data_IF_323526544413
#
_entry.id   IF_323526544413
#
_cell.length_a   1.000
_cell.length_b   1.000
_cell.length_c   1.000
_cell.angle_alpha   90.00
_cell.angle_beta   90.00
_cell.angle_gamma   90.00
#
_symmetry.space_group_name_H-M   'P 1'
#
loop_
_entity.id
_entity.type
_entity.pdbx_description
1 polymer ?
#
# COMPACT_ATOMS: atom_id res chain seq x y z
N UNK A 1 -2.98 5.76 12.02
CA UNK A 1 -2.87 5.21 10.46
C UNK A 1 -3.44 6.17 8.99
N UNK A 2 -2.46 6.10 8.29
CA UNK A 2 -3.20 7.01 7.03
C UNK A 2 -3.28 6.36 5.90
N UNK A 3 -4.52 5.51 5.24
CA UNK A 3 -4.86 4.86 4.15
C UNK A 3 -4.88 5.92 2.87
N UNK A 4 -3.85 5.62 1.39
CA UNK A 4 -3.92 6.75 0.60
C UNK A 4 -4.26 5.76 -0.66
N UNK A 5 -4.68 5.71 -1.53
CA UNK A 5 -5.01 5.48 -2.91
C UNK A 5 -4.84 6.33 -3.89
N UNK A 6 -4.77 6.00 -5.18
CA UNK A 6 -4.95 7.16 -6.09
C UNK A 6 -6.16 7.50 -6.27
N UNK A 7 -7.34 6.45 -5.66
CA UNK A 7 -8.80 7.24 -5.71
C UNK A 7 -9.10 7.10 -4.17
N UNK A 8 -10.10 7.93 -3.58
CA UNK A 8 -10.19 7.64 -2.34
C UNK A 8 -11.31 6.48 -1.73
N UNK A 9 -12.01 6.23 -3.22
CA UNK A 9 -13.30 4.92 -3.04
C UNK A 9 -12.25 3.71 -3.13
N UNK A 10 -10.71 3.18 -3.41
CA UNK A 10 -10.40 2.69 -2.99
C UNK A 10 -9.44 2.12 -1.86
N UNK A 11 -9.12 3.40 -1.54
CA UNK A 11 -8.50 3.48 -0.20
C UNK A 11 -9.47 2.69 1.14
N UNK A 12 -10.86 3.52 0.41
CA UNK A 12 -12.16 3.10 1.69
C UNK A 12 -12.40 1.34 1.41
N UNK A 13 -11.68 0.97 0.75
CA UNK A 13 -11.94 -0.55 0.73
C UNK A 13 -10.63 -1.46 1.47
N UNK A 14 -9.92 -0.30 1.30
CA UNK A 14 -8.37 -1.14 2.35
C UNK A 14 -9.39 -1.19 3.69
N UNK A 15 -9.56 0.20 4.19
CA UNK A 15 -10.51 0.44 5.40
C UNK A 15 -11.35 -0.53 5.56
N UNK A 16 -12.33 -1.10 4.81
CA UNK A 16 -13.41 -2.01 5.10
C UNK A 16 -13.65 -2.68 5.94
N UNK A 17 -12.56 -3.82 6.15
CA UNK A 17 -12.67 -4.90 7.22
C UNK A 17 -12.30 -4.47 8.69
N UNK A 18 -11.67 -3.63 8.90
CA UNK A 18 -11.10 -2.66 10.13
C UNK A 18 -12.29 -2.16 10.68
N UNK A 19 -13.04 -1.25 9.80
CA UNK A 19 -13.69 -0.49 9.81
C UNK A 19 -15.09 -1.17 10.25
N UNK A 20 -15.29 -2.61 9.34
CA UNK A 20 -16.49 -3.88 10.14
C UNK A 20 -16.24 -4.38 11.24
N UNK A 21 -15.01 -4.41 11.95
CA UNK A 21 -14.57 -4.46 13.27
C UNK A 21 -14.87 -3.77 14.19
N UNK A 22 -14.57 -3.00 13.69
CA UNK A 22 -14.50 -1.70 14.66
C UNK A 22 -16.05 -1.42 15.08
N UNK A 23 -16.64 -0.97 13.83
CA UNK A 23 -18.26 -0.92 14.23
C UNK A 23 -18.95 -1.88 15.47
N UNK A 24 -18.28 -3.33 15.41
CA UNK A 24 -18.60 -4.32 16.16
C UNK A 24 -18.75 -4.36 17.45
N UNK A 25 -17.22 -3.85 17.23
CA UNK A 25 -16.36 -3.33 18.84
C UNK A 25 -16.95 -2.11 20.02
N UNK A 26 -17.17 -1.25 18.94
CA UNK A 26 -16.93 0.51 20.04
C UNK A 26 -18.55 1.00 18.92
N UNK A 27 -19.36 0.02 18.25
CA UNK A 27 -20.27 0.41 17.75
C UNK A 27 -20.15 1.48 16.76
N UNK A 28 -21.06 2.31 15.45
CA UNK A 28 -21.84 2.02 14.73
C UNK A 28 -20.78 3.85 14.40
N UNK A 29 -21.03 4.57 15.28
CA UNK A 29 -20.26 6.11 15.51
C UNK A 29 -18.63 5.84 15.84
N UNK A 30 -17.75 4.61 15.52
CA UNK A 30 -16.69 4.80 15.60
C UNK A 30 -16.37 5.04 14.26
N UNK A 31 -17.34 4.98 13.05
CA UNK A 31 -16.74 4.78 11.64
C UNK A 31 -17.19 5.45 10.62
N UNK A 32 -16.87 6.31 9.88
CA UNK A 32 -17.40 7.34 9.03
C UNK A 32 -17.22 6.69 7.66
N UNK A 33 -18.10 6.41 6.99
CA UNK A 33 -17.90 6.02 5.44
C UNK A 33 -18.22 6.81 4.33
N UNK A 34 -18.77 8.22 4.33
CA UNK A 34 -19.00 9.05 3.62
C UNK A 34 -17.77 9.43 2.89
N UNK A 35 -18.09 9.69 1.62
CA UNK A 35 -16.82 10.29 1.01
C UNK A 35 -16.04 11.25 1.22
N UNK A 36 -16.68 12.62 1.85
CA UNK A 36 -15.42 13.59 2.53
C UNK A 36 -14.63 13.13 4.05
N UNK A 37 -15.46 12.03 4.52
CA UNK A 37 -14.82 12.33 5.71
C UNK A 37 -14.56 10.52 6.40
N UNK A 38 -14.39 9.76 5.33
CA UNK A 38 -14.03 8.06 5.91
C UNK A 38 -12.91 8.38 6.54
N UNK A 39 -13.13 7.27 7.49
CA UNK A 39 -12.12 6.63 8.30
C UNK A 39 -12.73 6.15 9.94
N UNK A 40 -11.79 5.63 10.43
CA UNK A 40 -12.22 4.95 11.66
C UNK A 40 -11.53 6.19 13.02
N UNK A 41 -12.55 6.73 14.20
CA UNK A 41 -11.83 7.31 15.13
C UNK A 41 -12.36 6.82 16.24
N UNK A 42 -11.41 5.95 17.12
CA UNK A 42 -11.54 4.78 18.44
C UNK A 42 -11.32 5.69 19.63
N UNK A 43 -11.83 5.19 20.77
CA UNK A 43 -12.49 5.72 22.10
C UNK A 43 -11.19 6.71 22.84
N UNK A 44 -9.90 5.55 22.35
CA UNK A 44 -8.90 5.88 22.73
C UNK A 44 -8.02 7.41 22.07
N UNK A 45 -9.00 7.87 20.92
CA UNK A 45 -8.51 8.58 20.15
C UNK A 45 -7.20 8.19 19.12
N UNK A 46 -7.39 7.24 18.56
CA UNK A 46 -6.74 6.54 17.81
C UNK A 46 -7.43 6.56 16.48
N UNK A 47 -6.82 7.21 15.53
CA UNK A 47 -7.83 7.48 14.12
C UNK A 47 -7.21 6.53 12.88
N UNK A 48 -8.01 6.45 12.27
CA UNK A 48 -7.32 6.03 10.25
C UNK A 48 -8.10 6.43 9.44
N UNK A 49 -7.01 7.25 8.81
CA UNK A 49 -7.85 8.44 7.86
C UNK A 49 -7.61 7.87 6.38
N UNK A 50 -8.46 8.14 5.84
CA UNK A 50 -8.68 7.78 4.81
C UNK A 50 -8.39 8.96 3.26
N UNK A 51 -7.45 9.04 2.67
CA UNK A 51 -7.51 10.47 1.92
C UNK A 51 -7.18 9.48 0.10
N UNK A 52 -7.17 10.15 -0.80
CA UNK A 52 -6.65 9.91 -2.02
C UNK A 52 -4.93 10.89 -2.46
N UNK A 53 -4.61 10.44 -3.22
CA UNK A 53 -3.14 10.89 -3.71
C UNK A 53 -2.75 11.99 -4.21
N UNK A 54 -2.76 12.96 -3.23
CA UNK A 54 -3.05 14.56 -3.56
C UNK A 54 -1.85 15.07 -2.71
N UNK A 55 -1.46 16.73 -3.12
CA UNK A 55 -0.52 17.04 -2.05
C UNK A 55 -0.84 17.11 -0.98
N UNK A 56 -2.49 16.99 -0.47
CA UNK A 56 -3.05 17.52 0.62
C UNK A 56 -2.85 16.28 1.73
N UNK A 57 -2.68 14.96 0.76
CA UNK A 57 -2.66 13.92 1.95
C UNK A 57 -1.65 13.80 2.98
N UNK A 58 -2.91 13.68 4.34
CA UNK A 58 -2.61 13.40 5.56
C UNK A 58 -1.18 14.82 5.76
N UNK A 59 -1.38 16.43 5.50
CA UNK A 59 -0.98 17.24 6.16
C UNK A 59 -2.30 18.01 6.82
N UNK A 60 -1.33 18.30 8.05
CA UNK A 60 -1.83 18.85 9.26
C UNK A 60 -2.13 17.92 10.39
N UNK A 61 -1.70 16.16 10.16
CA UNK A 61 -1.60 14.91 11.01
C UNK A 61 -0.33 14.82 10.81
N UNK A 62 -0.12 14.44 12.21
CA UNK A 62 1.14 13.01 12.95
C UNK A 62 1.08 11.70 12.59
N UNK A 63 1.57 11.13 11.49
CA UNK A 63 1.34 9.90 11.10
C UNK A 63 2.63 8.82 11.73
N UNK A 64 1.74 7.81 11.95
CA UNK A 64 2.30 6.50 12.67
C UNK A 64 2.41 5.55 11.49
N UNK A 65 1.54 5.22 10.89
CA UNK A 65 1.79 4.67 10.27
C UNK A 65 1.23 5.25 8.40
N UNK A 66 1.25 4.99 6.98
CA UNK A 66 1.06 5.25 6.18
C UNK A 66 1.26 3.69 5.56
N UNK A 67 -0.44 3.56 4.92
CA UNK A 67 -0.80 2.53 3.69
C UNK A 67 -1.00 3.47 2.72
N UNK A 68 0.06 2.73 1.49
CA UNK A 68 -0.46 2.92 0.30
C UNK A 68 -0.63 1.94 -0.77
N UNK A 69 -2.05 2.19 -1.11
CA UNK A 69 -2.23 1.08 -1.84
C UNK A 69 -2.47 1.17 -3.75
N UNK A 70 -1.85 0.27 -4.62
CA UNK A 70 -1.75 0.81 -5.71
C UNK A 70 -0.72 2.07 -5.69
N UNK A 71 0.32 1.53 -5.27
CA UNK A 71 1.44 2.42 -5.16
C UNK A 71 2.33 3.01 -6.14
N UNK A 72 2.13 1.66 -7.48
CA UNK A 72 2.64 1.97 -9.04
C UNK A 72 2.10 3.43 -9.82
N UNK A 73 0.94 3.62 -8.93
CA UNK A 73 0.15 4.89 -9.65
C UNK A 73 0.30 6.10 -8.60
N UNK A 74 1.12 5.88 -7.67
CA UNK A 74 1.23 7.27 -6.77
C UNK A 74 2.08 8.00 -6.97
N UNK A 75 2.77 9.10 -7.81
CA UNK A 75 3.67 10.18 -7.66
C UNK A 75 4.51 10.07 -6.53
N UNK A 76 5.77 9.93 -6.65
CA UNK A 76 6.67 9.95 -5.61
C UNK A 76 6.92 11.45 -4.70
N UNK A 77 6.72 12.29 -5.51
CA UNK A 77 6.40 13.46 -4.88
C UNK A 77 5.14 13.84 -3.90
N UNK A 78 4.69 13.03 -4.35
CA UNK A 78 2.84 13.42 -3.31
C UNK A 78 3.61 12.03 -1.82
N UNK A 79 4.13 11.34 -1.85
CA UNK A 79 4.75 10.91 -0.62
C UNK A 79 6.01 11.68 0.08
N UNK A 80 6.90 11.67 -0.80
CA UNK A 80 8.09 12.63 -0.58
C UNK A 80 7.71 14.27 -0.06
N UNK A 81 6.91 14.79 -0.46
CA UNK A 81 6.37 16.17 -0.18
C UNK A 81 5.38 16.33 0.64
N UNK A 82 4.71 14.86 1.22
CA UNK A 82 3.50 15.28 1.71
C UNK A 82 3.05 14.08 3.18
N UNK A 83 3.19 13.15 2.38
CA UNK A 83 3.13 11.96 3.04
C UNK A 83 4.21 11.82 4.60
N UNK A 84 5.20 11.77 4.02
CA UNK A 84 6.71 11.55 4.62
C UNK A 84 7.55 12.34 5.83
N UNK A 85 6.87 13.59 5.32
CA UNK A 85 7.50 14.91 6.11
C UNK A 85 5.72 14.91 7.50
N UNK A 86 5.35 14.05 7.35
CA UNK A 86 3.93 13.92 8.43
C UNK A 86 4.58 12.56 9.55
N UNK A 87 5.19 12.01 8.89
CA UNK A 87 5.94 11.03 9.47
C UNK A 87 7.21 11.20 10.67
N UNK A 88 7.62 12.18 10.21
CA UNK A 88 9.12 12.23 10.78
C UNK A 88 9.46 12.76 12.20
N UNK A 89 8.04 13.08 12.77
CA UNK A 89 8.17 13.32 14.13
C UNK A 89 7.75 12.37 15.03
N UNK A 90 7.55 11.20 14.46
CA UNK A 90 7.37 9.45 15.03
C UNK A 90 8.35 8.95 15.38
N UNK A 91 8.48 8.51 16.56
CA UNK A 91 9.40 7.40 17.03
C UNK A 91 9.63 6.26 16.09
N UNK A 92 8.83 5.58 15.46
CA UNK A 92 8.59 4.33 14.57
C UNK A 92 7.64 4.64 13.86
N UNK A 93 8.09 5.25 12.89
CA UNK A 93 7.14 5.42 11.37
C UNK A 93 6.91 4.38 10.75
N UNK A 94 6.16 4.09 10.29
CA UNK A 94 5.80 3.06 9.12
C UNK A 94 5.27 3.43 7.42
N UNK A 95 6.04 3.18 6.89
CA UNK A 95 5.59 3.65 5.75
C UNK A 95 5.36 2.23 4.55
N UNK A 96 3.88 1.59 4.19
CA UNK A 96 3.47 0.04 3.91
C UNK A 96 3.21 0.95 2.43
N UNK A 97 3.96 0.29 1.54
CA UNK A 97 3.82 0.31 -0.22
C UNK A 97 3.20 -0.85 -0.92
N UNK A 98 2.10 -1.40 -1.38
CA UNK A 98 1.41 -2.51 -1.55
C UNK A 98 1.26 -2.02 -3.46
N UNK A 99 1.24 -2.74 -4.18
CA UNK A 99 1.14 -2.66 -5.57
C UNK A 99 1.22 -4.15 -6.48
N UNK A 100 0.47 -3.70 -7.52
CA UNK A 100 0.82 -4.25 -8.92
C UNK A 100 1.65 -4.20 -9.57
N UNK A 101 2.39 -4.48 -10.53
CA UNK A 101 3.40 -4.48 -11.00
C UNK A 101 2.99 -3.08 -11.89
N UNK A 102 4.59 -1.75 -11.79
CA UNK A 102 3.78 -0.28 -12.28
C UNK A 102 4.36 -0.57 -13.98
N UNK A 103 4.46 0.43 -14.38
CA UNK A 103 5.10 1.01 -15.91
C UNK A 103 6.28 2.22 -15.53
N UNK A 104 6.83 2.14 -16.31
CA UNK A 104 8.13 3.62 -16.64
C UNK A 104 7.56 4.81 -16.10
N UNK A 105 6.14 4.90 -15.86
CA UNK A 105 6.08 6.10 -14.93
C UNK A 105 5.89 6.24 -13.43
N UNK A 106 6.22 4.92 -12.65
CA UNK A 106 5.75 4.32 -11.47
C UNK A 106 7.23 4.37 -10.76
N UNK A 107 7.75 5.96 -10.63
CA UNK A 107 8.58 6.55 -9.90
C UNK A 107 8.83 6.19 -8.67
N UNK A 108 7.73 6.00 -7.40
CA UNK A 108 7.80 5.92 -6.23
C UNK A 108 8.07 4.16 -5.98
N UNK A 109 7.92 3.60 -6.59
CA UNK A 109 8.19 2.07 -6.00
C UNK A 109 9.05 1.51 -6.88
N UNK A 110 9.27 2.42 -8.39
CA UNK A 110 10.85 2.00 -8.82
C UNK A 110 12.21 2.28 -7.82
N UNK A 111 12.05 3.38 -7.13
CA UNK A 111 13.05 3.97 -6.64
C UNK A 111 12.85 3.41 -5.09
N UNK A 112 11.97 2.80 -4.37
CA UNK A 112 11.99 2.07 -3.28
C UNK A 112 12.63 0.86 -3.26
N UNK A 113 12.15 -0.06 -5.01
CA UNK A 113 12.36 -1.30 -5.01
C UNK A 113 14.42 -1.34 -5.55
N UNK A 114 14.32 -0.34 -5.91
CA UNK A 114 16.03 -0.07 -6.19
C UNK A 114 16.84 0.14 -4.84
N UNK A 115 16.32 0.80 -3.75
CA UNK A 115 16.87 0.97 -2.95
C UNK A 115 16.82 -0.09 -1.84
N UNK A 116 16.30 -1.02 -1.57
CA UNK A 116 15.97 -2.50 -1.30
C UNK A 116 17.08 -2.92 -2.07
N UNK A 117 16.94 -3.32 -3.25
CA UNK A 117 17.77 -4.48 -3.89
C UNK A 117 19.15 -3.81 -3.23
N UNK A 118 19.64 -2.65 -3.70
CA UNK A 118 20.90 -2.10 -3.43
C UNK A 118 21.51 -2.40 -1.69
N UNK A 119 20.73 -2.58 -0.63
CA UNK A 119 20.99 -3.29 0.25
C UNK A 119 21.13 -4.55 0.95
N UNK A 120 20.72 -5.41 -0.15
CA UNK A 120 21.12 -6.59 -0.40
C UNK A 120 22.01 -7.03 -0.23
N UNK A 121 22.91 -8.53 0.59
CA UNK A 121 24.04 -8.38 1.07
C UNK A 121 25.00 -7.48 1.60
N UNK A 122 24.80 -6.40 2.18
CA UNK A 122 25.48 -5.49 2.93
C UNK A 122 24.78 -6.28 4.32
N UNK A 123 26.32 -5.61 5.01
CA UNK A 123 26.27 -5.67 6.98
C UNK A 123 24.82 -4.57 7.05
N UNK A 124 24.86 -3.65 6.61
CA UNK A 124 23.63 -3.08 7.05
C UNK A 124 22.51 -3.08 6.43
N UNK A 125 21.39 -3.70 6.58
CA UNK A 125 20.16 -4.22 5.82
C UNK A 125 19.62 -2.86 5.33
N UNK A 126 19.74 -1.55 6.41
CA UNK A 126 18.95 -0.53 6.20
C UNK A 126 17.55 -0.99 6.88
N UNK A 127 16.51 0.34 6.62
CA UNK A 127 15.19 0.01 7.06
C UNK A 127 13.96 -0.08 5.86
N UNK A 128 14.30 -1.05 4.31
CA UNK A 128 13.57 -1.22 3.84
C UNK A 128 13.18 -2.84 3.80
N UNK A 129 11.98 -3.35 4.07
CA UNK A 129 11.71 -4.59 3.35
C UNK A 129 11.23 -4.67 2.42
N UNK A 130 11.62 -5.21 1.09
CA UNK A 130 11.12 -5.78 -0.20
C UNK A 130 10.49 -7.35 0.20
N UNK A 131 9.14 -7.20 -0.20
CA UNK A 131 8.39 -8.74 -0.57
C UNK A 131 7.58 -8.20 -2.13
N UNK A 132 8.31 -9.41 -2.81
CA UNK A 132 8.47 -9.01 -4.49
C UNK A 132 7.96 -10.49 -4.76
N UNK A 133 7.00 -11.03 -5.88
CA UNK A 133 6.79 -11.90 -6.78
C UNK A 133 6.57 -11.89 -8.03
N UNK A 134 7.83 -11.96 -8.71
CA UNK A 134 7.86 -11.69 -9.87
C UNK A 134 8.60 -12.56 -11.09
N UNK A 135 8.22 -12.44 -12.11
CA UNK A 135 8.60 -13.26 -12.90
C UNK A 135 10.73 -13.21 -13.19
N UNK A 136 11.28 -13.72 -13.33
CA UNK A 136 12.49 -13.77 -13.43
C UNK A 136 12.91 -12.89 -15.30
N UNK A 137 13.65 -11.69 -15.48
CA UNK A 137 13.43 -11.42 -17.13
C UNK A 137 13.62 -12.14 -17.97
N UNK A 138 14.41 -13.13 -17.78
CA UNK A 138 14.63 -14.12 -19.23
C UNK A 138 13.32 -15.06 -19.03
N UNK A 139 12.19 -15.15 -18.09
CA UNK A 139 11.33 -15.98 -18.52
C UNK A 139 10.60 -15.86 -19.34
N UNK A 140 9.83 -16.85 -20.25
CA UNK A 140 8.79 -16.76 -20.66
C UNK A 140 7.60 -16.50 -20.36
N UNK A 141 7.21 -15.56 -21.02
CA UNK A 141 5.76 -15.06 -20.60
C UNK A 141 4.43 -15.96 -20.31
N UNK A 142 4.65 -16.87 -21.61
CA UNK A 142 3.54 -17.66 -21.51
C UNK A 142 3.89 -19.11 -21.18
N UNK A 143 5.10 -19.24 -20.36
CA UNK A 143 5.10 -20.59 -19.58
C UNK A 143 4.38 -20.70 -18.49
N UNK A 144 3.24 -21.43 -17.69
CA UNK A 144 2.48 -20.90 -17.14
C UNK A 144 3.53 -21.83 -15.21
N UNK A 145 4.68 -22.45 -15.96
CA UNK A 145 5.90 -22.40 -14.63
C UNK A 145 5.90 -20.79 -13.99
N UNK A 146 6.52 -19.82 -15.18
CA UNK A 146 6.69 -18.42 -14.84
C UNK A 146 5.24 -18.06 -14.19
N UNK A 147 4.37 -18.37 -14.44
CA UNK A 147 3.12 -17.34 -14.16
C UNK A 147 2.95 -17.69 -12.33
N UNK A 148 3.16 -19.48 -12.14
CA UNK A 148 3.09 -19.94 -10.66
C UNK A 148 4.25 -19.32 -9.82
N UNK A 149 5.26 -18.86 -10.39
CA UNK A 149 6.55 -18.25 -9.93
C UNK A 149 6.38 -16.64 -9.33
N UNK A 150 5.31 -16.15 -10.51
CA UNK A 150 4.94 -14.54 -10.23
C UNK A 150 3.94 -14.63 -9.14
N UNK A 151 3.17 -15.23 -8.64
CA UNK A 151 1.85 -15.59 -8.25
C UNK A 151 1.59 -15.77 -6.72
N UNK A 152 1.80 -15.07 -5.96
CA UNK A 152 2.13 -15.40 -4.94
C UNK A 152 0.43 -16.53 -4.08
N UNK A 153 -0.56 -16.16 -5.35
CA UNK A 153 -2.25 -16.81 -5.10
C UNK A 153 -2.33 -18.15 -5.79
N UNK A 154 -0.94 -18.11 -6.56
CA UNK A 154 -1.08 -19.56 -7.77
C UNK A 154 -2.45 -20.74 -6.94
N UNK A 155 -3.46 -20.65 -7.46
CA UNK A 155 -3.58 -21.79 -7.64
C UNK A 155 -4.57 -22.77 -8.86
N UNK A 156 -3.71 -23.94 -8.84
CA UNK A 156 -4.11 -24.47 -10.32
C UNK A 156 -5.42 -24.97 -10.29
N UNK A 157 -6.48 -25.10 -9.39
CA UNK A 157 -7.74 -25.05 -9.55
C UNK A 157 -8.41 -23.99 -10.94
N UNK A 158 -7.95 -22.58 -10.30
CA UNK A 158 -8.85 -20.98 -10.48
C UNK A 158 -8.11 -20.98 -11.75
N UNK A 159 -6.85 -21.46 -11.90
CA UNK A 159 -6.07 -20.13 -12.78
C UNK A 159 -5.74 -21.34 -14.23
N UNK A 160 -5.92 -22.35 -14.25
CA UNK A 160 -6.21 -23.09 -15.80
C UNK A 160 -7.16 -22.78 -16.80
N UNK A 161 -8.43 -22.11 -15.52
CA UNK A 161 -9.38 -22.05 -17.07
C UNK A 161 -9.37 -20.43 -17.07
N UNK A 162 -8.62 -19.40 -16.83
CA UNK A 162 -8.28 -18.18 -17.21
C UNK A 162 -7.64 -17.59 -18.22
N UNK A 163 -6.64 -18.82 -18.98
CA UNK A 163 -5.61 -18.65 -20.21
C UNK A 163 -6.08 -19.15 -21.71
N UNK A 164 -7.23 -19.54 -21.73
CA UNK A 164 -8.05 -20.45 -22.70
C UNK A 164 -9.37 -19.39 -23.19
N UNK A 165 -9.14 -18.08 -23.62
CA UNK A 165 -10.09 -17.19 -24.85
C UNK A 165 -9.24 -16.35 -25.44
#
# INVERSE_FOLDING_TARGET
VLSVANKRSTAIEVMRPAGLWAMEQYGKQAVKWGNERAGIELPSGDRWLIHAANDSAGVGFSINMAFLDEAWSIPSQIFMGSIGPTMSERLMPQAWLVSTAGDSSSDLMASYRQRAIDHLGKEDPGNILLLEWSAPPTADPDDVETWKYASPEWNDKRNIHSGGE
#
